data_IF_758819982664
#
_entry.id   IF_758819982664
#
_cell.length_a   1.000
_cell.length_b   1.000
_cell.length_c   1.000
_cell.angle_alpha   90.00
_cell.angle_beta   90.00
_cell.angle_gamma   90.00
#
_symmetry.space_group_name_H-M   'P 1'
#
loop_
_entity.id
_entity.type
_entity.pdbx_description
1 polymer ?
#
# COMPACT_ATOMS: atom_id res chain seq x y z
N UNK A 1 0.64 8.03 36.10
CA UNK A 1 -0.26 7.97 35.24
C UNK A 1 0.40 6.81 33.85
N UNK A 2 0.04 5.70 33.60
CA UNK A 2 0.27 5.03 32.77
C UNK A 2 -0.13 5.50 30.98
N UNK A 3 0.84 6.26 30.52
CA UNK A 3 0.37 6.45 29.40
C UNK A 3 1.28 5.36 28.25
N UNK A 4 -0.45 4.36 28.26
CA UNK A 4 0.08 3.05 27.24
C UNK A 4 -0.44 3.90 26.01
N UNK A 5 0.37 3.36 24.58
CA UNK A 5 -0.28 3.92 23.53
C UNK A 5 -0.26 2.82 22.92
N UNK A 6 -1.33 2.31 21.67
CA UNK A 6 -1.03 1.16 20.51
C UNK A 6 -0.31 2.69 19.69
N UNK A 7 0.61 1.46 19.20
CA UNK A 7 1.60 2.24 17.84
C UNK A 7 0.99 1.35 16.29
N UNK A 8 0.35 1.99 15.45
CA UNK A 8 -0.07 1.19 14.18
C UNK A 8 0.73 2.27 13.18
N UNK A 9 1.56 1.12 12.42
CA UNK A 9 2.79 1.39 11.12
C UNK A 9 2.53 0.04 10.07
N UNK A 10 3.14 0.67 9.28
CA UNK A 10 3.29 -0.68 7.86
C UNK A 10 4.86 -0.35 7.52
N UNK A 11 5.32 -1.13 6.73
CA UNK A 11 6.16 -1.00 5.41
C UNK A 11 5.90 -1.58 3.97
N UNK A 12 5.79 -0.55 2.88
CA UNK A 12 5.65 -1.19 1.72
C UNK A 12 7.25 -1.45 1.30
N UNK A 13 7.02 -3.11 0.99
CA UNK A 13 8.96 -3.29 0.19
C UNK A 13 8.22 -3.33 -1.19
N UNK A 14 8.93 -3.11 -2.49
CA UNK A 14 8.83 -2.98 -3.26
C UNK A 14 9.79 -3.47 -4.20
N UNK A 15 9.66 -4.96 -4.89
CA UNK A 15 10.56 -4.64 -5.92
C UNK A 15 10.27 -4.91 -7.48
N UNK A 16 11.34 -4.26 -8.88
CA UNK A 16 10.83 -4.71 -9.66
C UNK A 16 11.65 -5.17 -10.75
N UNK A 17 11.48 -5.81 -11.34
CA UNK A 17 12.25 -7.07 -12.30
C UNK A 17 12.00 -6.45 -13.61
N UNK A 18 12.81 -6.90 -14.75
CA UNK A 18 13.15 -6.80 -15.89
C UNK A 18 12.25 -7.71 -16.81
N UNK A 19 12.34 -7.54 -18.01
CA UNK A 19 11.18 -9.03 -18.67
C UNK A 19 12.18 -10.50 -18.77
N UNK A 20 13.85 -10.25 -18.21
CA UNK A 20 14.16 -11.27 -17.63
C UNK A 20 14.81 -11.85 -16.29
N UNK A 21 14.08 -10.96 -15.40
CA UNK A 21 14.08 -11.50 -14.26
C UNK A 21 14.87 -10.42 -13.55
N UNK A 22 15.97 -9.92 -14.01
CA UNK A 22 16.79 -9.48 -13.23
C UNK A 22 16.48 -7.94 -12.14
N UNK A 23 16.81 -8.23 -11.43
CA UNK A 23 16.33 -6.39 -9.66
C UNK A 23 16.64 -5.68 -10.62
N UNK A 24 15.76 -4.86 -11.05
CA UNK A 24 16.38 -3.42 -11.57
C UNK A 24 16.34 -2.55 -10.36
N UNK A 25 15.76 -2.14 -8.99
CA UNK A 25 15.38 -1.80 -8.12
C UNK A 25 14.63 -2.43 -7.09
N UNK A 26 14.66 -1.86 -6.00
CA UNK A 26 13.94 -2.34 -4.85
C UNK A 26 13.57 -0.73 -3.99
N UNK A 27 12.69 -1.02 -3.10
CA UNK A 27 12.48 0.33 -2.28
C UNK A 27 11.85 0.08 -1.26
N UNK A 28 11.87 0.42 0.10
CA UNK A 28 11.17 -0.20 1.15
C UNK A 28 11.45 1.60 1.98
N UNK A 29 9.71 1.28 2.61
CA UNK A 29 9.09 2.15 3.05
C UNK A 29 8.28 2.69 4.25
N UNK A 30 8.12 3.17 5.16
CA UNK A 30 7.33 3.45 5.95
C UNK A 30 6.28 3.80 5.82
N UNK A 31 4.74 3.02 6.44
CA UNK A 31 3.71 4.08 5.52
C UNK A 31 3.35 4.87 6.28
N UNK A 32 2.45 6.18 5.79
CA UNK A 32 1.49 6.86 6.74
C UNK A 32 0.13 5.89 6.97
N UNK A 33 -0.44 5.39 8.27
CA UNK A 33 -1.77 4.93 8.34
C UNK A 33 -2.89 6.07 8.19
N UNK A 34 -3.70 6.91 7.15
CA UNK A 34 -4.48 7.87 7.11
C UNK A 34 -5.57 7.28 8.08
N UNK A 35 -6.52 8.68 8.28
CA UNK A 35 -7.56 9.11 9.47
C UNK A 35 -8.30 8.18 9.21
N UNK A 36 -9.04 8.01 7.86
CA UNK A 36 -10.18 6.58 7.36
C UNK A 36 -9.58 5.55 8.10
N UNK A 37 -8.41 5.23 7.80
CA UNK A 37 -8.22 4.01 7.74
C UNK A 37 -7.67 3.40 9.41
N UNK A 38 -7.29 4.29 10.27
CA UNK A 38 -7.48 4.15 11.94
C UNK A 38 -9.05 4.45 12.05
N UNK A 39 -10.27 5.04 11.41
CA UNK A 39 -11.30 4.91 11.65
C UNK A 39 -11.85 3.96 11.66
N UNK A 40 -11.11 2.84 10.38
CA UNK A 40 -11.97 1.96 9.84
C UNK A 40 -11.73 0.64 10.71
N UNK A 41 -10.32 0.51 11.24
CA UNK A 41 -9.86 -0.19 12.19
C UNK A 41 -11.10 -0.43 13.47
N UNK A 42 -10.76 0.85 14.17
CA UNK A 42 -11.79 1.08 15.60
C UNK A 42 -12.93 0.40 14.82
N UNK A 43 -13.87 0.98 13.90
CA UNK A 43 -15.15 0.25 13.64
C UNK A 43 -15.58 -0.70 13.70
N UNK A 44 -14.43 -1.39 13.04
CA UNK A 44 -14.66 -3.04 12.42
C UNK A 44 -14.40 -3.94 14.05
N UNK A 45 -13.67 -3.22 14.46
CA UNK A 45 -13.08 -4.27 15.95
C UNK A 45 -14.13 -3.62 16.97
N UNK A 46 -14.36 -2.90 17.47
CA UNK A 46 -15.19 -2.39 18.69
C UNK A 46 -16.26 -1.97 18.48
N UNK A 47 -17.30 -1.62 16.93
CA UNK A 47 -18.51 -1.73 16.81
C UNK A 47 -19.12 -2.57 16.00
N UNK A 48 -18.34 -3.86 15.74
CA UNK A 48 -19.08 -4.62 15.32
C UNK A 48 -19.83 -4.60 13.75
N UNK A 49 -18.76 -3.45 12.98
CA UNK A 49 -19.47 -3.32 12.05
C UNK A 49 -19.44 -4.78 10.59
N UNK A 50 -20.28 -4.96 9.73
CA UNK A 50 -19.78 -6.33 9.35
C UNK A 50 -19.30 -5.91 8.25
N UNK A 51 -17.84 -7.01 8.16
CA UNK A 51 -16.77 -6.51 7.40
C UNK A 51 -16.42 -7.93 6.72
N UNK A 52 -15.91 -8.34 5.55
CA UNK A 52 -15.25 -9.38 4.94
C UNK A 52 -14.19 -8.25 4.32
N UNK A 53 -12.86 -8.86 4.52
CA UNK A 53 -11.39 -8.70 4.41
C UNK A 53 -11.57 -8.63 3.08
N UNK A 54 -10.72 -7.66 2.46
CA UNK A 54 -10.60 -7.52 0.90
C UNK A 54 -9.90 -5.98 1.01
N UNK A 55 -8.61 -6.55 0.67
CA UNK A 55 -7.58 -5.30 0.66
C UNK A 55 -6.63 -5.58 -0.90
N UNK A 56 -6.55 -4.37 -1.56
CA UNK A 56 -5.58 -4.43 -2.47
C UNK A 56 -4.46 -3.51 -2.72
N UNK A 57 -3.37 -3.57 -3.35
CA UNK A 57 -2.56 -2.59 -3.47
C UNK A 57 -2.42 -2.17 -4.98
N UNK A 58 -2.58 -0.94 -4.53
CA UNK A 58 -2.27 0.07 -6.07
C UNK A 58 -0.65 0.83 -5.81
N UNK A 59 -0.47 0.93 -7.02
CA UNK A 59 0.48 2.12 -7.43
C UNK A 59 0.57 3.63 -7.30
N UNK A 60 0.89 4.70 -7.40
CA UNK A 60 1.03 6.02 -7.76
C UNK A 60 1.98 6.55 -8.32
N UNK A 61 2.08 7.58 -8.99
CA UNK A 61 3.05 8.10 -10.37
C UNK A 61 3.57 9.10 -9.13
N UNK A 62 4.86 9.99 -10.08
CA UNK A 62 4.95 10.98 -9.35
C UNK A 62 4.43 11.87 -8.84
N UNK A 63 4.51 11.86 -7.69
CA UNK A 63 3.72 13.46 -6.71
C UNK A 63 4.86 14.22 -6.58
N UNK A 64 4.75 15.11 -7.70
CA UNK A 64 6.19 16.44 -7.64
C UNK A 64 6.42 17.07 -6.79
N UNK A 65 5.30 17.18 -5.46
CA UNK A 65 5.82 17.65 -4.37
C UNK A 65 4.92 17.06 -3.47
N UNK A 66 3.83 16.42 -2.96
CA UNK A 66 2.93 16.17 -2.31
C UNK A 66 2.94 14.62 -1.50
N UNK A 67 3.54 14.58 -0.69
CA UNK A 67 3.58 12.87 0.12
C UNK A 67 2.18 12.84 0.68
N UNK A 68 1.47 11.45 0.98
CA UNK A 68 0.21 11.08 1.17
C UNK A 68 -0.03 11.95 2.32
N UNK A 69 -0.43 12.74 2.98
CA UNK A 69 -1.51 13.30 4.01
C UNK A 69 -2.30 12.28 4.58
N UNK A 70 -2.20 12.91 5.94
CA UNK A 70 -3.04 11.96 7.06
C UNK A 70 -4.81 12.12 6.76
N UNK A 71 -5.17 13.41 6.23
CA UNK A 71 -6.36 13.09 5.60
C UNK A 71 -6.44 12.76 4.26
N UNK A 72 -6.05 12.64 3.98
CA UNK A 72 -6.48 11.93 2.23
C UNK A 72 -7.05 10.17 2.65
N UNK A 73 -7.92 10.97 1.23
CA UNK A 73 -9.02 9.27 1.34
C UNK A 73 -9.01 9.14 -0.27
N UNK A 74 -9.44 7.39 -0.44
CA UNK A 74 -10.07 7.36 -2.28
C UNK A 74 -10.44 8.64 -3.09
N UNK A 75 -11.33 9.32 -2.71
CA UNK A 75 -11.80 10.42 -3.60
C UNK A 75 -11.37 11.96 -3.31
N UNK A 76 -10.12 11.98 -2.19
CA UNK A 76 -9.54 13.18 -2.48
C UNK A 76 -8.08 12.75 -1.35
N UNK A 77 -7.01 12.67 -2.19
CA UNK A 77 -5.42 13.14 -1.84
C UNK A 77 -4.71 13.87 -3.30
N UNK A 78 -4.84 14.87 -2.70
CA UNK A 78 -4.34 16.21 -3.48
C UNK A 78 -2.52 15.41 -3.67
N UNK A 79 -2.35 15.89 -4.88
CA UNK A 79 -1.11 15.83 -5.15
C UNK A 79 -0.33 14.48 -5.76
N UNK A 80 -1.23 13.59 -6.05
CA UNK A 80 -0.82 11.91 -6.17
C UNK A 80 -1.98 10.99 -7.03
N UNK A 81 -1.74 10.63 -8.23
CA UNK A 81 -2.92 10.10 -9.41
C UNK A 81 -1.82 8.68 -9.22
N UNK A 82 -3.08 7.64 -9.43
CA UNK A 82 -2.73 6.44 -9.48
C UNK A 82 -2.18 6.00 -10.83
N UNK A 83 -1.20 5.01 -11.04
CA UNK A 83 -0.54 4.49 -11.81
C UNK A 83 -1.41 3.19 -12.63
N UNK A 84 -1.82 3.62 -14.00
CA UNK A 84 -2.76 2.48 -13.90
C UNK A 84 -2.06 1.36 -15.66
N UNK A 85 -0.72 1.58 -15.62
CA UNK A 85 0.49 1.37 -16.65
C UNK A 85 0.36 -0.27 -16.13
N UNK A 86 -0.39 -0.96 -16.08
CA UNK A 86 -0.34 -2.62 -16.06
C UNK A 86 -1.44 -3.33 -16.58
N UNK A 87 -0.96 -4.55 -16.49
CA UNK A 87 -2.25 -5.30 -17.39
C UNK A 87 -3.08 -6.17 -16.38
N UNK A 88 -3.04 -5.80 -14.93
CA UNK A 88 -4.02 -6.59 -14.35
C UNK A 88 -5.13 -5.92 -14.62
N UNK A 89 -6.81 -6.60 -14.57
CA UNK A 89 -8.03 -5.73 -15.26
C UNK A 89 -8.06 -4.87 -13.88
N UNK A 90 -7.92 -5.69 -12.40
CA UNK A 90 -7.90 -4.97 -10.97
C UNK A 90 -6.76 -4.21 -10.45
N UNK A 91 -7.07 -3.76 -9.39
CA UNK A 91 -5.83 -3.62 -8.28
C UNK A 91 -5.37 -5.02 -7.90
N UNK A 92 -3.94 -5.45 -7.86
CA UNK A 92 -3.77 -7.03 -7.37
C UNK A 92 -4.27 -6.98 -5.52
N UNK A 93 -4.94 -8.32 -5.41
CA UNK A 93 -5.27 -8.38 -3.62
C UNK A 93 -3.62 -8.47 -2.91
N UNK A 94 -4.39 -8.09 -2.06
CA UNK A 94 -3.16 -7.93 -0.44
C UNK A 94 -3.49 -9.50 0.32
N UNK A 95 -3.24 -10.64 0.04
CA UNK A 95 -3.58 -11.75 0.62
C UNK A 95 -2.76 -12.05 1.91
N UNK A 96 -3.08 -11.56 3.15
CA UNK A 96 -2.78 -11.28 4.16
C UNK A 96 -2.39 -12.71 4.75
N UNK A 97 -1.64 -13.44 4.99
CA UNK A 97 -1.25 -14.45 6.73
C UNK A 97 -1.31 -14.23 7.36
N UNK A 98 -2.11 -15.35 8.76
CA UNK A 98 -2.33 -14.89 9.86
C UNK A 98 -1.90 -13.95 10.69
N UNK A 99 -2.09 -13.50 11.37
CA UNK A 99 -1.31 -11.67 12.36
C UNK A 99 -0.74 -12.84 13.55
N UNK A 100 0.58 -12.79 13.84
CA UNK A 100 1.63 -12.94 14.61
C UNK A 100 0.96 -12.87 16.03
N UNK A 101 0.68 -14.13 17.18
CA UNK A 101 0.55 -13.65 18.46
C UNK A 101 2.21 -13.31 19.19
N UNK A 102 1.96 -12.42 18.82
CA UNK A 102 3.50 -11.47 19.26
C UNK A 102 3.60 -9.90 19.73
N UNK A 103 4.65 -9.16 20.06
CA UNK A 103 4.49 -7.85 20.43
C UNK A 103 5.99 -7.18 19.76
N UNK A 104 5.81 -6.75 18.56
CA UNK A 104 4.39 -5.94 17.93
C UNK A 104 3.64 -7.73 17.26
N UNK A 105 2.48 -7.43 16.83
CA UNK A 105 1.88 -8.09 16.24
C UNK A 105 1.45 -8.06 14.80
N UNK A 106 2.16 -8.75 14.04
CA UNK A 106 2.53 -8.37 12.74
C UNK A 106 1.78 -9.53 11.61
N UNK A 107 1.05 -8.46 10.39
CA UNK A 107 0.74 -9.09 9.48
C UNK A 107 1.37 -8.58 8.15
N UNK A 108 1.47 -10.04 7.29
CA UNK A 108 1.89 -9.78 5.75
C UNK A 108 1.52 -10.48 4.56
N UNK A 109 1.96 -9.71 3.49
CA UNK A 109 1.59 -10.58 2.37
C UNK A 109 2.91 -10.97 1.38
N UNK A 110 4.12 -11.07 2.22
CA UNK A 110 4.90 -11.89 2.06
C UNK A 110 4.61 -13.64 0.92
N UNK A 111 4.47 -13.95 1.75
CA UNK A 111 4.12 -15.81 0.88
C UNK A 111 2.88 -15.18 -0.26
N UNK A 112 2.68 -14.23 -0.96
CA UNK A 112 1.92 -13.98 -1.85
C UNK A 112 1.82 -12.71 -2.41
N UNK A 113 3.33 -11.90 -2.85
CA UNK A 113 3.20 -10.42 -2.99
C UNK A 113 2.32 -9.59 -4.12
N UNK A 114 1.74 -8.85 -4.19
CA UNK A 114 0.63 -8.38 -5.25
C UNK A 114 1.72 -8.00 -6.30
N UNK A 115 1.45 -8.77 -7.45
CA UNK A 115 2.34 -8.64 -8.83
C UNK A 115 1.40 -7.57 -9.60
N UNK A 116 2.81 -6.74 -10.03
CA UNK A 116 1.75 -5.53 -11.24
C UNK A 116 2.80 -6.23 -12.71
N UNK A 117 1.91 -6.50 -13.97
CA UNK A 117 2.73 -6.85 -14.99
C UNK A 117 2.72 -5.59 -15.59
N UNK A 118 3.74 -4.84 -15.99
CA UNK A 118 4.01 -3.30 -16.22
C UNK A 118 3.58 -3.57 -17.67
N UNK A 119 2.53 -2.84 -18.67
CA UNK A 119 2.47 -3.07 -19.96
C UNK A 119 2.80 -1.23 -20.91
N UNK A 120 3.25 -0.50 -20.15
CA UNK A 120 3.71 0.63 -20.87
C UNK A 120 4.86 1.48 -19.91
N UNK A 121 5.30 2.62 -20.28
CA UNK A 121 6.23 3.57 -19.91
C UNK A 121 5.76 4.08 -18.57
N UNK A 122 6.05 3.92 -17.31
CA UNK A 122 6.24 4.83 -16.49
C UNK A 122 6.64 5.35 -15.42
N UNK A 123 6.36 6.25 -14.19
CA UNK A 123 6.42 6.63 -12.93
C UNK A 123 6.18 6.30 -11.93
N UNK A 124 6.74 5.34 -11.00
CA UNK A 124 6.38 4.97 -9.78
C UNK A 124 7.08 5.71 -8.81
N UNK A 125 5.87 6.64 -7.88
CA UNK A 125 6.20 7.69 -7.33
C UNK A 125 6.09 6.65 -5.08
N UNK A 126 4.99 5.87 -5.53
CA UNK A 126 4.75 5.13 -4.15
C UNK A 126 3.52 3.92 -4.48
N UNK A 127 3.19 3.26 -3.34
CA UNK A 127 2.05 2.65 -3.16
C UNK A 127 1.05 2.91 -1.86
N UNK A 128 0.35 2.00 -1.94
CA UNK A 128 -1.64 2.47 -1.32
C UNK A 128 -1.80 0.91 -0.58
N UNK A 129 -2.27 1.42 -0.14
CA UNK A 129 -3.35 0.33 0.44
C UNK A 129 -4.88 0.43 0.68
N UNK A 130 -5.96 0.00 -0.18
CA UNK A 130 -6.91 0.20 0.02
C UNK A 130 -8.47 -1.25 -0.06
N UNK A 131 -9.35 -0.81 0.07
CA UNK A 131 -10.54 -1.85 0.18
C UNK A 131 -11.78 -2.22 -1.50
N UNK A 132 -11.00 -0.78 -2.14
CA UNK A 132 -11.65 -1.40 -3.08
C UNK A 132 -10.42 -1.68 -4.43
N UNK A 133 -11.18 -2.60 -5.52
CA UNK A 133 -10.03 -2.96 -6.38
C UNK A 133 -10.33 -2.63 -8.05
N UNK A 134 -11.02 -1.26 -7.61
CA UNK A 134 -11.13 -0.86 -9.21
C UNK A 134 -9.94 0.15 -9.32
N UNK A 135 -9.14 -0.38 -10.62
CA UNK A 135 -8.27 0.89 -11.20
C UNK A 135 -8.88 2.44 -11.33
N UNK A 136 -8.23 3.58 -10.51
CA UNK A 136 -8.55 4.41 -10.45
C UNK A 136 -9.91 4.89 -10.17
N UNK A 137 -10.26 3.76 -9.12
CA UNK A 137 -12.02 4.37 -8.49
C UNK A 137 -11.39 5.06 -7.52
N UNK A 138 -12.74 5.75 -6.80
CA UNK A 138 -12.20 6.72 -5.97
C UNK A 138 -13.41 6.49 -4.68
N UNK A 139 -13.63 4.93 -4.80
CA UNK A 139 -14.52 4.49 -3.86
C UNK A 139 -13.55 3.43 -2.89
N UNK A 140 -14.28 3.15 -1.70
CA UNK A 140 -13.70 2.29 -0.55
C UNK A 140 -12.62 2.94 0.41
N UNK A 141 -12.24 2.37 0.82
CA UNK A 141 -11.32 3.14 2.63
C UNK A 141 -9.91 2.80 1.62
N UNK A 142 -8.95 4.53 1.88
CA UNK A 142 -7.75 4.40 1.63
C UNK A 142 -7.22 4.05 3.47
N UNK A 143 -6.58 2.93 3.28
CA UNK A 143 -5.88 2.61 4.86
C UNK A 143 -4.62 3.53 4.46
N UNK A 144 -3.60 3.29 3.85
CA UNK A 144 -2.51 3.83 4.44
C UNK A 144 -1.68 4.21 2.88
N UNK A 145 -0.49 5.13 2.96
CA UNK A 145 0.09 4.96 1.91
C UNK A 145 1.37 5.79 2.00
N UNK A 146 2.59 5.32 1.26
CA UNK A 146 4.00 5.37 1.05
C UNK A 146 4.51 6.25 0.10
N UNK A 147 5.41 7.17 0.30
CA UNK A 147 5.93 7.95 -0.87
C UNK A 147 7.62 7.26 -0.69
N UNK A 148 7.83 7.19 -2.18
CA UNK A 148 9.24 6.21 -2.41
C UNK A 148 10.46 7.20 -2.61
N UNK A 149 10.47 8.42 -1.55
CA UNK A 149 11.25 9.77 -1.41
C UNK A 149 12.88 9.62 -1.52
N UNK A 150 13.08 8.48 -1.42
CA UNK A 150 14.66 8.03 -0.87
C UNK A 150 14.70 6.59 -1.56
N UNK A 151 15.72 6.10 -2.12
CA UNK A 151 15.84 6.98 -3.72
C UNK A 151 15.29 7.97 -4.58
N UNK A 152 13.55 8.21 -4.22
CA UNK A 152 12.78 8.63 -5.39
C UNK A 152 12.12 8.12 -6.10
N UNK A 153 11.36 8.97 -7.06
CA UNK A 153 10.75 7.86 -8.13
C UNK A 153 11.30 7.41 -8.62
N UNK A 154 10.60 6.13 -9.43
CA UNK A 154 11.36 5.08 -10.28
C UNK A 154 10.68 4.69 -11.89
N UNK A 155 11.49 5.00 -12.88
CA UNK A 155 11.00 4.26 -13.77
C UNK A 155 10.53 2.94 -14.04
N UNK A 156 9.21 2.68 -14.76
CA UNK A 156 9.20 1.34 -14.75
C UNK A 156 8.85 1.51 -16.59
N UNK A 157 9.24 0.45 -17.43
CA UNK A 157 8.99 0.28 -18.79
C UNK A 157 7.94 -1.48 -19.19
N UNK A 158 7.57 -1.04 -20.12
CA UNK A 158 6.54 -2.14 -20.90
C UNK A 158 7.48 -3.63 -20.34
N UNK A 159 6.88 -4.74 -20.10
CA UNK A 159 7.88 -5.85 -19.59
C UNK A 159 8.15 -5.62 -18.06
N UNK A 160 8.32 -5.07 -17.82
CA UNK A 160 8.90 -5.19 -16.50
C UNK A 160 7.87 -5.59 -15.42
N UNK A 161 8.22 -5.98 -14.44
CA UNK A 161 7.17 -6.92 -13.27
C UNK A 161 7.34 -6.33 -11.75
N UNK A 162 6.48 -5.64 -11.17
CA UNK A 162 6.65 -4.88 -10.09
C UNK A 162 5.83 -6.03 -8.93
N UNK A 163 6.96 -6.85 -7.56
CA UNK A 163 6.19 -6.92 -6.72
C UNK A 163 6.06 -6.29 -5.28
N UNK A 164 4.94 -6.32 -4.59
CA UNK A 164 4.69 -5.44 -3.64
C UNK A 164 4.42 -6.66 -2.46
N UNK A 165 5.14 -6.21 -1.88
CA UNK A 165 4.44 -6.63 -0.29
C UNK A 165 4.34 -5.71 0.53
N UNK A 166 3.81 -5.60 1.81
CA UNK A 166 3.10 -4.73 2.92
C UNK A 166 2.98 -5.42 3.81
N UNK A 167 3.85 -5.31 5.01
CA UNK A 167 3.74 -5.32 6.32
C UNK A 167 3.30 -4.39 7.54
N UNK A 168 2.05 -4.84 8.25
CA UNK A 168 1.57 -4.15 8.64
C UNK A 168 1.60 -4.79 10.60
N UNK A 169 1.98 -3.56 11.48
CA UNK A 169 2.03 -4.13 12.87
C UNK A 169 1.44 -3.36 14.05
N UNK A 170 1.04 -4.29 14.95
CA UNK A 170 1.00 -2.92 16.20
C UNK A 170 1.52 -3.42 17.21
N UNK A 171 1.68 -2.21 17.88
CA UNK A 171 3.03 -2.30 19.08
C UNK A 171 2.25 -1.75 20.34
N UNK A 172 2.39 -2.25 21.11
CA UNK A 172 2.11 -2.24 22.61
C UNK A 172 3.42 -1.06 23.24
N UNK A 173 2.90 -0.08 22.66
CA UNK A 173 4.28 1.25 23.42
C UNK A 173 4.06 1.91 24.67
#
# INVERSE_FOLDING_TARGET
MFNEKVKAGGVFTVQCHDKDGNLKWQAEKHNLVVNVGLKDMNDKYFTGTSYTAAWYIGLYGAASSNNPAAGDTMSSHAGWTEVVAYSQATRPAATFAAATTADPSVITNSASPATFSINGTTTVGGAFLTSDNTKSGTTGILFSASDFQSPGDRSVVNGDTLTVTYTFSLDAA
#
